data_IF_032218839147
#
_entry.id   IF_032218839147
#
_cell.length_a   1.000
_cell.length_b   1.000
_cell.length_c   1.000
_cell.angle_alpha   90.00
_cell.angle_beta   90.00
_cell.angle_gamma   90.00
#
_symmetry.space_group_name_H-M   'P 1'
#
loop_
_entity.id
_entity.type
_entity.pdbx_description
1 polymer ?
#
# COMPACT_ATOMS: atom_id res chain seq x y z
N UNK A 1 -14.78 0.60 25.67
CA UNK A 1 -14.14 0.67 24.33
C UNK A 1 -12.75 1.52 24.89
N UNK A 2 -11.43 0.64 25.14
CA UNK A 2 -10.49 2.18 25.23
C UNK A 2 -9.87 1.36 24.16
N UNK A 3 -9.67 2.61 23.46
CA UNK A 3 -8.81 2.70 22.50
C UNK A 3 -7.31 2.57 22.93
N UNK A 4 -6.36 1.70 22.60
CA UNK A 4 -5.00 1.75 22.70
C UNK A 4 -4.20 3.02 22.26
N UNK A 5 -4.06 3.84 23.01
CA UNK A 5 -3.56 4.72 22.94
C UNK A 5 -2.10 4.20 22.67
N UNK A 6 -1.11 4.20 21.49
CA UNK A 6 0.23 4.61 21.38
C UNK A 6 0.76 5.50 21.68
N UNK A 7 2.10 5.62 23.09
CA UNK A 7 2.71 6.88 23.02
C UNK A 7 3.08 7.75 22.06
N UNK A 8 1.53 8.38 21.78
CA UNK A 8 2.23 9.72 20.79
C UNK A 8 2.50 10.82 20.79
N UNK A 9 3.90 11.11 20.16
CA UNK A 9 4.77 12.26 19.85
C UNK A 9 2.97 12.73 19.06
N UNK A 10 3.27 13.98 18.61
CA UNK A 10 2.49 14.87 18.35
C UNK A 10 2.09 14.97 16.84
N UNK A 11 2.15 13.66 16.08
CA UNK A 11 2.55 13.78 14.94
C UNK A 11 1.49 12.29 13.86
N UNK A 12 1.11 11.59 14.96
CA UNK A 12 -0.05 10.10 14.41
C UNK A 12 -0.60 10.93 14.03
N UNK A 13 -1.28 9.81 13.30
CA UNK A 13 -3.38 9.91 13.05
C UNK A 13 -3.04 8.25 12.72
N UNK A 14 -4.05 7.88 13.50
CA UNK A 14 -4.80 6.20 13.39
C UNK A 14 -6.16 6.15 12.68
N UNK A 15 -6.03 5.84 12.04
CA UNK A 15 -7.47 5.21 11.61
C UNK A 15 -7.73 4.09 11.29
N UNK A 16 -8.92 3.72 12.17
CA UNK A 16 -9.96 2.56 12.15
C UNK A 16 -10.57 2.08 10.79
N UNK A 17 -10.32 0.61 10.34
CA UNK A 17 -10.98 0.46 9.03
C UNK A 17 -12.62 0.20 9.27
N UNK A 18 -13.33 -0.04 8.44
CA UNK A 18 -14.34 0.33 7.83
C UNK A 18 -15.38 -1.22 8.10
N UNK A 19 -14.77 -2.16 7.63
CA UNK A 19 -14.79 -3.30 7.49
C UNK A 19 -13.93 -4.58 8.22
N UNK A 20 -13.90 -4.27 9.44
CA UNK A 20 -13.32 -5.37 10.45
C UNK A 20 -14.60 -5.20 11.44
N UNK A 21 -15.67 -5.89 11.34
CA UNK A 21 -16.67 -6.92 12.18
C UNK A 21 -15.82 -7.60 13.14
N UNK A 22 -14.46 -7.43 13.91
CA UNK A 22 -14.09 -8.10 14.50
C UNK A 22 -14.02 -7.15 15.96
N UNK A 23 -14.36 -7.57 16.84
CA UNK A 23 -13.96 -7.13 17.86
C UNK A 23 -13.52 -8.18 18.94
N UNK A 24 -11.72 -7.68 18.96
CA UNK A 24 -11.28 -8.41 20.10
C UNK A 24 -10.95 -7.26 21.39
N UNK A 25 -11.88 -7.97 22.19
CA UNK A 25 -11.84 -7.46 23.62
C UNK A 25 -10.15 -8.05 24.16
N UNK A 26 -9.59 -7.42 24.31
CA UNK A 26 -8.15 -7.67 25.44
C UNK A 26 -8.81 -7.31 26.77
N UNK A 27 -8.86 -8.41 27.67
CA UNK A 27 -9.19 -8.22 29.12
C UNK A 27 -7.71 -8.87 29.50
N UNK A 28 -7.25 -8.24 30.26
CA UNK A 28 -5.89 -8.62 31.27
C UNK A 28 -6.28 -9.72 32.44
N UNK A 29 -6.25 -10.88 31.90
CA UNK A 29 -6.47 -12.06 32.83
C UNK A 29 -6.69 -13.25 32.05
N UNK A 30 -5.88 -14.32 30.93
CA UNK A 30 -6.36 -15.58 30.64
C UNK A 30 -7.70 -15.88 29.89
N UNK A 31 -7.52 -16.23 28.65
CA UNK A 31 -8.41 -16.62 28.12
C UNK A 31 -9.35 -15.66 26.78
N UNK A 32 -8.06 -15.77 25.24
CA UNK A 32 -9.13 -14.97 24.66
C UNK A 32 -10.07 -15.97 23.73
N UNK A 33 -11.52 -15.24 24.39
CA UNK A 33 -12.74 -15.46 23.59
C UNK A 33 -13.04 -14.39 22.11
N UNK A 34 -12.90 -15.09 21.53
CA UNK A 34 -13.58 -14.90 20.01
C UNK A 34 -15.51 -14.89 20.14
N UNK A 35 -15.76 -13.82 20.47
CA UNK A 35 -17.67 -13.28 20.71
C UNK A 35 -17.48 -14.05 19.53
N UNK A 36 -18.21 -14.94 19.15
CA UNK A 36 -19.33 -15.59 17.66
C UNK A 36 -20.44 -14.73 18.26
N UNK A 37 -21.05 -14.24 16.55
CA UNK A 37 -22.25 -13.76 17.05
C UNK A 37 -23.54 -14.33 17.46
N UNK A 38 -24.26 -13.94 18.11
CA UNK A 38 -25.32 -14.76 18.97
C UNK A 38 -26.69 -15.34 18.12
N UNK A 39 -26.26 -15.41 16.83
CA UNK A 39 -27.47 -15.50 15.93
C UNK A 39 -27.04 -16.87 15.20
N UNK A 40 -28.07 -17.84 15.50
CA UNK A 40 -27.80 -19.48 15.18
C UNK A 40 -27.69 -19.27 13.46
N UNK A 41 -28.14 -18.26 13.08
CA UNK A 41 -28.29 -18.37 11.20
C UNK A 41 -27.08 -17.83 10.77
N UNK A 42 -26.05 -17.58 11.74
CA UNK A 42 -24.57 -16.87 11.45
C UNK A 42 -23.40 -17.89 11.43
N UNK A 43 -24.06 -18.88 12.33
CA UNK A 43 -22.94 -19.52 12.27
C UNK A 43 -22.13 -20.82 10.70
N UNK A 44 -22.36 -19.83 9.98
CA UNK A 44 -21.60 -20.30 8.78
C UNK A 44 -20.54 -20.30 9.45
N UNK A 45 -19.86 -21.32 9.25
CA UNK A 45 -18.13 -21.94 9.37
C UNK A 45 -17.40 -20.42 8.71
N UNK A 46 -16.99 -19.59 10.02
CA UNK A 46 -16.14 -18.58 9.00
C UNK A 46 -14.68 -19.02 9.03
N UNK A 47 -14.39 -19.72 7.93
CA UNK A 47 -13.51 -20.58 7.43
C UNK A 47 -12.44 -19.05 7.09
N UNK A 48 -11.48 -18.94 8.32
CA UNK A 48 -10.00 -18.06 7.94
C UNK A 48 -8.90 -18.73 6.61
N UNK A 49 -8.56 -17.59 6.26
CA UNK A 49 -7.81 -18.38 4.99
C UNK A 49 -6.79 -18.56 5.38
N UNK A 50 -5.39 -19.47 4.81
CA UNK A 50 -3.79 -19.96 5.18
C UNK A 50 -3.36 -18.51 5.88
N UNK A 51 -3.56 -17.37 5.51
CA UNK A 51 -2.93 -16.08 5.65
C UNK A 51 -3.37 -15.39 7.07
N UNK A 52 -4.56 -15.59 6.96
CA UNK A 52 -5.45 -14.80 8.24
C UNK A 52 -5.07 -15.57 9.77
N UNK A 53 -4.86 -17.12 9.13
CA UNK A 53 -4.45 -17.90 10.01
C UNK A 53 -2.82 -17.52 10.59
N UNK A 54 -1.88 -17.33 9.70
CA UNK A 54 -0.58 -17.23 10.24
C UNK A 54 -0.52 -16.01 10.97
N UNK A 55 -1.23 -14.96 10.38
CA UNK A 55 -1.25 -13.53 10.95
C UNK A 55 -1.61 -13.38 11.82
N UNK A 56 -2.41 -14.52 12.91
CA UNK A 56 -2.74 -13.83 13.72
C UNK A 56 -2.34 -13.89 14.99
N UNK A 57 -0.58 -14.12 15.06
CA UNK A 57 -0.21 -14.12 16.08
C UNK A 57 0.92 -13.00 16.20
N UNK A 58 0.62 -11.97 15.34
CA UNK A 58 1.15 -10.53 15.12
C UNK A 58 0.10 -9.60 15.26
N UNK A 59 -0.08 -8.54 15.62
CA UNK A 59 -0.29 -7.37 15.39
C UNK A 59 -0.08 -6.42 14.03
N UNK A 60 -0.47 -6.83 13.11
CA UNK A 60 -0.13 -6.24 11.83
C UNK A 60 -0.83 -4.60 11.52
N UNK A 61 0.41 -3.80 11.21
CA UNK A 61 0.60 -2.83 10.96
C UNK A 61 0.83 -2.17 9.61
N UNK A 62 -0.15 -1.46 8.90
CA UNK A 62 -0.03 -0.66 7.40
C UNK A 62 0.65 0.35 7.96
N UNK A 63 1.98 0.35 7.83
CA UNK A 63 2.43 2.18 7.48
C UNK A 63 2.87 2.72 6.38
N UNK A 64 1.40 3.23 6.00
CA UNK A 64 0.81 4.28 5.18
C UNK A 64 -0.30 5.12 4.78
N UNK A 65 -0.47 6.36 4.39
CA UNK A 65 -1.31 7.10 4.19
C UNK A 65 -2.00 6.64 3.18
N UNK A 66 -1.85 5.90 1.85
CA UNK A 66 -2.04 5.53 0.96
C UNK A 66 -3.93 4.62 1.09
N UNK A 67 -4.92 5.31 0.39
CA UNK A 67 -6.16 4.70 1.00
C UNK A 67 -6.64 3.97 -0.75
N UNK A 68 -5.82 3.40 -1.72
CA UNK A 68 -5.29 2.21 -2.76
C UNK A 68 -4.62 0.83 -1.29
N UNK A 69 -3.58 1.31 -0.77
CA UNK A 69 -2.70 0.22 -0.60
C UNK A 69 -3.98 -0.26 0.96
N UNK A 70 -4.22 0.51 1.53
CA UNK A 70 -5.58 0.31 2.53
C UNK A 70 -6.84 -0.46 2.14
N UNK A 71 -7.28 -0.25 0.65
CA UNK A 71 -8.06 -1.33 0.18
C UNK A 71 -7.44 -1.91 -0.22
N UNK A 72 -6.21 -2.29 -0.90
CA UNK A 72 -5.69 -3.88 -1.67
C UNK A 72 -5.03 -4.71 -0.75
N UNK A 73 -4.56 -3.75 1.01
CA UNK A 73 -4.65 -4.87 1.89
C UNK A 73 -5.73 -5.33 2.68
N UNK A 74 -6.97 -5.05 2.61
CA UNK A 74 -8.19 -5.40 3.46
C UNK A 74 -8.57 -6.09 2.20
N UNK A 75 -8.41 -6.62 1.20
CA UNK A 75 -8.17 -7.60 0.25
C UNK A 75 -7.74 -8.88 0.75
N UNK A 76 -7.16 -9.15 1.01
CA UNK A 76 -6.44 -10.41 1.68
C UNK A 76 -7.08 -10.54 3.06
N UNK A 77 -8.40 -9.89 3.59
CA UNK A 77 -9.09 -10.57 4.67
C UNK A 77 -7.99 -10.90 5.73
N UNK A 78 -6.76 -10.09 6.59
CA UNK A 78 -6.11 -10.13 7.80
C UNK A 78 -6.72 -8.42 8.15
N UNK A 79 -6.82 -9.07 9.30
CA UNK A 79 -7.22 -7.47 10.14
C UNK A 79 -5.34 -7.12 10.41
N UNK A 80 -5.85 -5.05 10.03
CA UNK A 80 -4.41 -4.78 10.43
C UNK A 80 -5.29 -3.29 10.89
N UNK A 81 -4.22 -2.47 11.63
CA UNK A 81 -4.26 -1.14 11.70
C UNK A 81 -3.51 -0.28 10.76
N UNK A 82 -3.64 0.89 10.26
CA UNK A 82 -3.10 2.28 9.69
C UNK A 82 -2.50 3.04 10.97
N UNK A 83 -1.36 2.99 10.73
CA UNK A 83 0.04 4.36 11.32
C UNK A 83 0.62 4.78 10.11
N UNK A 84 0.38 6.52 10.02
CA UNK A 84 0.72 7.42 9.26
C UNK A 84 1.98 7.82 10.13
N UNK A 85 3.22 7.89 9.48
CA UNK A 85 4.45 8.61 9.59
C UNK A 85 4.77 9.87 8.94
N UNK A 86 5.31 10.99 8.74
CA UNK A 86 6.03 11.76 7.93
C UNK A 86 7.30 11.47 8.17
N UNK A 87 7.83 10.86 6.76
CA UNK A 87 9.26 10.57 6.82
C UNK A 87 9.99 11.28 5.91
N UNK A 88 11.35 11.64 6.10
CA UNK A 88 12.16 12.15 5.27
C UNK A 88 12.79 11.27 3.74
N UNK A 89 12.44 11.19 2.79
CA UNK A 89 12.74 9.83 2.00
C UNK A 89 14.35 11.33 1.08
N UNK A 90 15.56 9.93 1.23
CA UNK A 90 16.61 10.10 0.65
C UNK A 90 16.02 9.24 -0.60
N UNK A 91 16.67 9.79 -1.77
CA UNK A 91 17.00 9.09 -3.00
C UNK A 91 17.85 9.57 -3.88
N UNK A 92 18.62 8.33 -3.77
CA UNK A 92 19.57 7.97 -4.68
C UNK A 92 19.26 7.83 -6.42
N UNK A 93 19.37 8.82 -6.97
CA UNK A 93 18.84 8.48 -8.51
C UNK A 93 19.81 7.80 -9.44
N UNK A 94 21.28 7.61 -8.81
CA UNK A 94 22.16 6.51 -9.68
C UNK A 94 21.27 4.93 -9.39
N UNK A 95 21.23 4.78 -8.56
CA UNK A 95 19.94 3.44 -8.77
C UNK A 95 19.45 3.00 -9.42
N UNK A 96 18.85 1.58 -9.77
CA UNK A 96 17.65 0.88 -10.65
C UNK A 96 16.42 1.30 -9.91
N UNK A 97 15.56 1.94 -10.34
CA UNK A 97 14.00 1.69 -10.15
C UNK A 97 13.57 0.98 -8.98
N UNK A 98 14.14 -0.34 -9.12
CA UNK A 98 13.73 -1.33 -7.90
C UNK A 98 14.68 -0.53 -6.41
N UNK A 99 15.76 -0.51 -7.32
CA UNK A 99 16.64 0.02 -5.59
C UNK A 99 16.10 1.12 -4.73
N UNK A 100 15.98 2.11 -6.18
CA UNK A 100 15.24 3.50 -5.25
C UNK A 100 13.64 3.38 -4.41
N UNK A 101 12.78 2.22 -5.09
CA UNK A 101 11.68 2.34 -4.33
C UNK A 101 12.03 1.12 -3.19
N UNK A 102 12.67 -0.10 -2.92
CA UNK A 102 13.35 -0.90 -1.87
C UNK A 102 13.75 0.48 -0.88
N UNK A 103 14.85 0.72 -1.45
CA UNK A 103 15.43 1.67 0.05
C UNK A 103 14.50 2.65 0.49
N UNK A 104 13.67 3.40 -0.46
CA UNK A 104 12.70 4.29 0.12
C UNK A 104 11.59 3.39 1.42
N UNK A 105 10.88 2.27 0.75
CA UNK A 105 10.00 1.23 1.70
C UNK A 105 10.66 0.98 2.71
N UNK A 106 12.20 0.69 2.69
CA UNK A 106 13.04 0.21 3.84
C UNK A 106 12.92 1.62 4.74
N UNK A 107 13.48 2.77 4.00
CA UNK A 107 13.57 4.30 5.22
C UNK A 107 11.98 4.20 5.84
N UNK A 108 11.14 4.08 5.12
CA UNK A 108 9.13 4.16 5.70
C UNK A 108 9.63 3.51 7.05
N UNK A 109 10.23 1.95 6.78
CA UNK A 109 9.99 0.59 7.97
C UNK A 109 10.73 1.73 8.93
N UNK A 110 12.41 1.63 8.38
CA UNK A 110 12.69 1.82 10.11
C UNK A 110 12.21 3.21 11.07
N UNK A 111 11.72 4.19 10.12
CA UNK A 111 10.81 5.33 11.20
C UNK A 111 10.15 4.77 11.92
N UNK A 112 9.92 4.03 11.57
CA UNK A 112 8.63 3.02 12.56
C UNK A 112 9.40 1.98 13.84
N UNK A 113 10.58 1.68 13.57
CA UNK A 113 11.28 0.61 14.60
C UNK A 113 11.22 1.13 15.99
N UNK A 114 11.23 2.64 16.52
CA UNK A 114 11.13 3.11 17.48
C UNK A 114 9.94 3.03 18.40
N UNK A 115 8.98 3.00 17.52
CA UNK A 115 7.71 2.51 18.43
C UNK A 115 6.76 1.42 18.07
N UNK A 116 7.71 0.16 16.87
CA UNK A 116 7.47 -0.97 17.24
C UNK A 116 7.49 -1.73 18.46
N UNK A 117 6.10 -2.88 19.06
CA UNK A 117 6.20 -3.29 19.77
C UNK A 117 6.60 -5.07 19.27
N UNK A 118 6.87 -6.13 20.45
CA UNK A 118 7.55 -7.31 19.79
C UNK A 118 6.83 -7.87 18.71
N UNK A 119 5.44 -7.78 19.22
CA UNK A 119 4.27 -8.36 18.29
C UNK A 119 3.82 -7.95 17.32
N UNK A 120 4.48 -6.77 17.30
CA UNK A 120 3.63 -5.93 15.31
C UNK A 120 4.15 -6.50 14.35
N UNK A 121 3.85 -6.26 13.39
CA UNK A 121 4.20 -6.67 12.26
C UNK A 121 3.75 -5.69 11.21
N UNK A 122 5.28 -4.91 10.72
CA UNK A 122 4.69 -3.92 9.93
C UNK A 122 4.80 -4.27 8.49
N UNK A 123 4.55 -3.27 7.43
CA UNK A 123 4.47 -3.23 6.32
C UNK A 123 4.08 -1.83 5.53
N UNK A 124 5.10 -1.54 5.20
CA UNK A 124 5.65 -0.41 4.04
C UNK A 124 5.66 -0.69 2.96
N UNK A 125 5.13 0.80 2.20
CA UNK A 125 5.24 0.67 1.07
C UNK A 125 5.76 1.84 -0.18
N UNK A 126 6.69 1.62 -1.62
CA UNK A 126 7.10 3.19 -2.46
C UNK A 126 6.58 2.12 -3.27
N UNK A 127 6.31 3.36 -4.61
CA UNK A 127 5.52 3.29 -5.60
C UNK A 127 6.19 4.16 -6.50
N UNK A 128 6.67 3.80 -7.66
CA UNK A 128 8.10 4.58 -8.43
C UNK A 128 7.06 4.64 -9.79
N UNK A 129 7.20 5.64 -11.09
CA UNK A 129 6.85 5.53 -12.32
C UNK A 129 8.00 5.67 -12.88
N UNK A 130 8.18 5.30 -13.82
CA UNK A 130 9.48 5.37 -14.36
C UNK A 130 9.57 5.14 -16.14
N UNK A 131 9.62 6.28 -16.77
CA UNK A 131 9.42 6.64 -18.18
C UNK A 131 11.48 6.83 -18.49
N UNK A 132 11.62 6.65 -19.84
CA UNK A 132 12.61 7.04 -20.41
C UNK A 132 14.30 7.40 -19.49
N UNK A 133 14.42 6.64 -18.63
CA UNK A 133 15.70 6.69 -17.80
C UNK A 133 15.10 7.85 -16.77
N UNK A 134 13.95 8.07 -16.53
CA UNK A 134 13.60 8.96 -15.08
C UNK A 134 12.69 8.71 -14.10
N UNK A 135 12.96 8.86 -12.79
CA UNK A 135 11.65 8.58 -12.25
C UNK A 135 10.41 9.87 -12.21
N UNK A 136 9.73 9.60 -12.40
CA UNK A 136 8.22 10.16 -12.07
C UNK A 136 7.41 10.36 -10.78
N UNK A 137 7.94 11.40 -9.95
CA UNK A 137 7.38 11.38 -8.76
C UNK A 137 5.75 11.60 -8.59
N UNK A 138 5.11 12.05 -7.27
CA UNK A 138 4.20 13.58 -7.34
C UNK A 138 4.00 14.28 -8.09
N UNK A 139 3.11 14.65 -8.88
CA UNK A 139 3.18 16.02 -9.44
C UNK A 139 2.90 17.58 -8.23
N UNK A 140 3.82 18.34 -8.56
CA UNK A 140 3.61 19.57 -7.69
C UNK A 140 2.50 20.96 -8.41
N UNK A 141 1.60 20.52 -9.37
CA UNK A 141 1.03 21.67 -9.88
C UNK A 141 -0.17 20.60 -10.95
N UNK A 142 -1.03 21.05 -10.97
CA UNK A 142 -2.00 20.73 -12.09
C UNK A 142 -1.32 20.56 -13.48
N UNK A 143 -0.55 21.80 -13.98
CA UNK A 143 0.05 21.55 -15.04
C UNK A 143 0.96 20.71 -15.34
N UNK A 144 1.80 20.58 -14.34
CA UNK A 144 2.80 19.41 -13.95
C UNK A 144 2.29 18.12 -14.08
N UNK A 145 1.16 17.69 -13.63
CA UNK A 145 0.15 16.52 -13.70
C UNK A 145 -0.24 15.90 -14.80
N UNK A 146 -0.54 17.74 -15.82
CA UNK A 146 -1.02 16.89 -17.35
C UNK A 146 0.36 17.22 -17.89
N UNK A 147 1.73 17.52 -17.98
CA UNK A 147 2.62 17.32 -18.92
C UNK A 147 3.45 16.01 -18.32
N UNK A 148 3.47 15.80 -17.17
CA UNK A 148 3.48 14.10 -16.78
C UNK A 148 2.25 12.52 -17.41
N UNK A 149 1.52 13.43 -17.47
CA UNK A 149 0.32 12.69 -18.38
C UNK A 149 0.79 12.64 -19.70
N UNK A 150 0.94 13.48 -20.93
CA UNK A 150 1.30 14.18 -22.05
C UNK A 150 2.68 13.31 -22.19
N UNK A 151 3.52 13.11 -21.27
CA UNK A 151 4.98 12.64 -21.73
C UNK A 151 4.86 11.07 -21.47
N UNK A 152 3.59 10.46 -20.49
CA UNK A 152 3.42 9.17 -20.80
C UNK A 152 2.04 8.72 -22.24
N UNK A 153 1.58 9.51 -22.44
CA UNK A 153 0.98 9.64 -23.49
C UNK A 153 1.42 8.82 -25.23
N UNK A 154 0.99 7.67 -25.34
CA UNK A 154 1.39 6.97 -26.80
C UNK A 154 2.63 6.02 -26.24
N UNK A 155 2.97 6.06 -24.92
CA UNK A 155 4.38 5.25 -24.59
C UNK A 155 4.23 3.99 -23.35
N UNK A 156 4.84 3.31 -23.74
CA UNK A 156 5.19 1.99 -22.25
C UNK A 156 6.19 2.75 -21.65
N UNK A 157 5.95 2.82 -20.56
CA UNK A 157 6.66 2.76 -18.80
C UNK A 157 6.34 1.89 -17.65
N UNK A 158 7.76 1.71 -17.07
CA UNK A 158 7.06 0.91 -15.76
C UNK A 158 6.84 1.64 -14.72
N UNK A 159 5.91 0.74 -13.74
CA UNK A 159 5.64 0.98 -12.28
C UNK A 159 6.31 -0.06 -11.42
N UNK A 160 6.77 0.27 -11.04
CA UNK A 160 7.82 -0.34 -9.57
C UNK A 160 7.16 0.09 -8.70
N UNK A 161 7.07 -1.38 -7.25
CA UNK A 161 6.30 -1.11 -6.24
C UNK A 161 7.30 -2.01 -5.16
N UNK A 162 7.61 -1.03 -4.08
CA UNK A 162 8.48 -1.95 -3.27
C UNK A 162 7.81 -2.55 -2.05
N UNK A 163 7.79 -3.31 -1.51
CA UNK A 163 7.17 -3.35 0.30
C UNK A 163 8.78 -3.98 0.88
N UNK A 164 8.51 -3.08 2.03
CA UNK A 164 9.51 -3.71 3.57
C UNK A 164 8.27 -4.33 4.53
N UNK A 165 8.40 -5.67 5.13
CA UNK A 165 7.50 -6.20 5.98
C UNK A 165 8.59 -6.94 6.78
N UNK A 166 8.03 -6.89 8.18
CA UNK A 166 8.74 -7.67 9.26
C UNK A 166 8.46 -7.00 10.64
N UNK A 167 9.34 -7.52 11.37
CA UNK A 167 9.08 -7.04 13.17
C UNK A 167 10.27 -6.37 13.42
N UNK A 168 9.98 -6.12 14.46
CA UNK A 168 11.62 -5.14 15.27
C UNK A 168 12.54 -6.12 15.32
N UNK A 169 12.90 -7.31 14.60
CA UNK A 169 13.96 -8.04 14.94
C UNK A 169 14.45 -8.59 13.68
N UNK A 170 13.52 -8.57 12.19
CA UNK A 170 13.56 -9.09 10.97
C UNK A 170 12.56 -8.10 9.92
N UNK A 171 13.47 -8.27 9.08
CA UNK A 171 12.48 -7.34 7.91
C UNK A 171 13.43 -8.05 6.55
N UNK A 172 12.17 -7.73 5.60
CA UNK A 172 12.50 -8.32 4.23
C UNK A 172 11.71 -7.32 3.25
N UNK A 173 12.34 -7.27 2.52
CA UNK A 173 12.24 -6.41 1.23
C UNK A 173 12.29 -6.97 0.14
N UNK A 174 11.06 -6.69 -0.91
CA UNK A 174 11.06 -7.11 -2.53
C UNK A 174 10.52 -6.05 -3.13
N UNK A 175 10.43 -6.03 -4.53
CA UNK A 175 9.92 -4.97 -5.37
C UNK A 175 9.09 -6.08 -6.59
N UNK A 176 8.10 -5.20 -6.94
CA UNK A 176 7.66 -5.97 -8.60
C UNK A 176 7.63 -4.53 -9.32
N UNK A 177 7.72 -5.16 -11.04
CA UNK A 177 7.45 -4.41 -11.31
C UNK A 177 6.64 -4.77 -12.37
N UNK A 178 5.80 -3.66 -12.93
CA UNK A 178 4.64 -3.99 -14.21
C UNK A 178 4.92 -2.58 -15.24
N UNK A 179 4.54 -3.21 -16.82
CA UNK A 179 4.40 -2.36 -18.03
C UNK A 179 3.75 -1.63 -18.05
N UNK A 180 3.15 -0.09 -18.60
CA UNK A 180 1.61 0.28 -18.81
C UNK A 180 1.92 0.78 -20.03
N UNK A 181 1.45 0.10 -20.96
CA UNK A 181 1.18 1.36 -22.41
C UNK A 181 0.23 1.99 -22.52
N UNK A 182 0.31 3.32 -22.39
CA UNK A 182 -1.08 4.15 -23.08
C UNK A 182 -0.89 4.73 -24.22
N UNK A 183 -2.23 4.75 -24.67
CA UNK A 183 -3.07 4.85 -25.92
C UNK A 183 -2.28 6.59 -26.19
N UNK A 184 -2.55 7.15 -27.27
CA UNK A 184 -2.27 8.09 -27.63
C UNK A 184 -3.41 9.15 -27.09
N UNK A 185 -3.36 9.92 -26.19
CA UNK A 185 -4.00 11.02 -25.70
C UNK A 185 -4.51 12.16 -26.22
N UNK A 186 -5.32 12.33 -26.44
CA UNK A 186 -5.88 14.02 -26.58
C UNK A 186 -5.64 15.11 -25.80
N UNK A 187 -5.41 16.63 -25.74
CA UNK A 187 -5.34 17.33 -24.82
C UNK A 187 -6.74 17.64 -23.83
N UNK A 188 -7.69 17.65 -24.53
CA UNK A 188 -9.08 17.38 -23.63
C UNK A 188 -9.65 16.25 -22.90
N UNK A 189 -9.13 15.19 -22.75
CA UNK A 189 -9.17 14.21 -21.78
C UNK A 189 -8.42 14.31 -20.79
N UNK A 190 -7.16 14.69 -21.66
CA UNK A 190 -5.72 15.08 -20.59
C UNK A 190 -6.23 16.20 -18.90
N UNK A 191 -6.78 17.40 -19.61
CA UNK A 191 -7.12 18.66 -19.09
C UNK A 191 -8.56 17.74 -18.00
N UNK A 192 -9.76 17.26 -18.50
CA UNK A 192 -10.91 16.98 -17.84
C UNK A 192 -10.18 15.59 -16.97
N UNK A 193 -9.62 14.78 -17.42
CA UNK A 193 -8.46 13.89 -16.07
C UNK A 193 -8.38 14.86 -14.67
N UNK A 194 -7.53 15.64 -15.08
CA UNK A 194 -6.72 16.41 -14.17
C UNK A 194 -7.65 17.14 -13.48
N UNK A 195 -8.59 18.08 -13.68
CA UNK A 195 -9.56 18.84 -13.28
C UNK A 195 -10.60 18.16 -12.61
N UNK A 196 -11.10 16.72 -12.98
CA UNK A 196 -12.04 15.80 -12.50
C UNK A 196 -11.51 15.38 -11.09
N UNK A 197 -9.98 14.29 -11.60
CA UNK A 197 -9.86 13.35 -10.59
C UNK A 197 -8.30 13.49 -9.60
N UNK A 198 -7.73 15.20 -9.68
CA UNK A 198 -6.73 15.71 -8.63
C UNK A 198 -5.75 14.81 -8.24
N UNK A 199 -5.31 14.22 -9.37
CA UNK A 199 -4.06 12.95 -9.59
C UNK A 199 -2.55 13.64 -8.43
N UNK A 200 -3.10 14.64 -7.88
CA UNK A 200 -1.90 14.81 -6.83
C UNK A 200 -1.16 14.23 -5.81
N UNK A 201 -1.62 13.18 -5.12
CA UNK A 201 -1.27 12.24 -4.46
C UNK A 201 -0.65 10.92 -5.14
N UNK A 202 -0.72 10.45 -6.04
CA UNK A 202 -0.09 9.64 -7.67
C UNK A 202 0.90 10.03 -8.00
N UNK A 203 2.43 8.26 -7.96
CA UNK A 203 3.12 9.02 -8.47
C UNK A 203 2.93 8.57 -10.84
N UNK A 204 3.54 9.60 -11.39
CA UNK A 204 2.96 9.66 -12.69
C UNK A 204 1.98 10.25 -13.14
N UNK A 205 1.33 10.88 -11.77
CA UNK A 205 -0.25 11.61 -12.31
C UNK A 205 -1.17 11.12 -12.78
N UNK A 206 -1.23 9.73 -12.54
CA UNK A 206 -2.65 8.62 -12.74
C UNK A 206 -2.96 7.75 -12.04
N UNK A 207 -4.00 7.19 -11.92
CA UNK A 207 -4.85 5.91 -11.35
C UNK A 207 -5.36 5.13 -12.01
N UNK A 208 -4.64 3.85 -12.36
CA UNK A 208 -4.74 2.62 -13.20
C UNK A 208 -6.33 2.24 -13.15
N UNK A 209 -6.82 2.44 -12.02
CA UNK A 209 -8.33 2.07 -11.19
C UNK A 209 -9.14 3.24 -12.06
N UNK A 210 -9.06 4.18 -12.73
CA UNK A 210 -9.83 5.36 -12.32
C UNK A 210 -9.81 5.71 -13.67
N UNK A 211 -10.40 6.71 -14.16
CA UNK A 211 -11.28 6.63 -15.49
C UNK A 211 -10.17 6.73 -16.67
N UNK A 212 -8.89 7.34 -16.08
CA UNK A 212 -7.89 7.62 -17.40
C UNK A 212 -7.48 5.86 -17.57
N UNK A 213 -7.83 5.00 -16.72
CA UNK A 213 -7.11 3.51 -16.70
C UNK A 213 -7.97 2.75 -17.39
N UNK A 214 -9.38 3.42 -17.66
CA UNK A 214 -10.68 2.34 -18.86
C UNK A 214 -10.29 3.37 -20.09
N UNK A 215 -9.67 4.43 -20.72
CA UNK A 215 -10.21 4.74 -21.60
C UNK A 215 -8.46 5.24 -22.59
N UNK A 216 -7.36 5.26 -21.29
CA UNK A 216 -6.47 5.43 -21.89
C UNK A 216 -4.83 4.47 -21.76
N UNK A 217 -5.07 3.42 -21.31
CA UNK A 217 -4.36 2.45 -21.08
C UNK A 217 -4.98 0.63 -21.67
N UNK A 218 -3.86 1.06 -22.93
CA UNK A 218 -4.07 -0.40 -23.97
C UNK A 218 -3.64 -2.07 -23.33
N UNK A 219 -2.56 -1.84 -22.62
CA UNK A 219 -1.87 -3.24 -22.18
C UNK A 219 -1.11 -2.92 -20.58
N UNK A 220 -1.76 -3.58 -19.98
CA UNK A 220 -0.47 -4.15 -18.72
C UNK A 220 0.22 -5.42 -18.53
N UNK A 221 1.88 -5.42 -18.61
CA UNK A 221 1.82 -6.11 -18.88
C UNK A 221 2.88 -6.38 -17.15
N UNK A 222 2.19 -7.48 -16.25
CA UNK A 222 2.38 -8.08 -15.05
C UNK A 222 0.98 -7.40 -13.89
N UNK A 223 1.51 -7.05 -12.95
CA UNK A 223 0.27 -7.03 -12.13
C UNK A 223 -0.53 -6.10 -11.86
N UNK A 224 -1.83 -5.67 -12.22
CA UNK A 224 -2.35 -4.63 -11.91
C UNK A 224 -2.58 -3.92 -10.32
N UNK A 225 -2.67 -4.71 -9.72
CA UNK A 225 -2.55 -4.10 -8.11
C UNK A 225 -0.99 -3.63 -8.04
N UNK A 226 0.43 -4.09 -8.34
CA UNK A 226 1.61 -3.85 -8.45
C UNK A 226 1.23 -2.27 -9.03
N UNK A 227 0.20 -1.82 -9.94
CA UNK A 227 0.25 -0.57 -10.86
C UNK A 227 -0.37 0.09 -9.74
N UNK A 228 -1.75 0.01 -9.00
CA UNK A 228 -2.36 0.60 -8.41
C UNK A 228 -1.53 0.79 -6.69
N UNK A 229 -0.42 0.30 -6.30
CA UNK A 229 0.52 0.87 -5.40
C UNK A 229 0.42 -0.46 -4.44
N UNK A 230 0.23 -1.56 -4.20
CA UNK A 230 0.64 -2.72 -3.50
C UNK A 230 0.35 -4.43 -4.85
N UNK A 231 1.66 -4.88 -4.64
CA UNK A 231 1.35 -6.34 -5.36
C UNK A 231 1.22 -7.49 -4.43
N UNK A 232 -0.42 -7.54 -4.38
CA UNK A 232 -0.99 -8.20 -3.00
C UNK A 232 -0.74 -9.40 -3.50
N UNK A 233 -0.34 -10.19 -4.55
CA UNK A 233 -0.38 -11.67 -4.81
C UNK A 233 1.28 -12.05 -4.39
N UNK A 234 2.34 -10.81 -4.46
CA UNK A 234 3.49 -11.10 -3.98
C UNK A 234 3.62 -11.02 -2.78
N UNK A 235 2.73 -10.22 -1.87
CA UNK A 235 3.00 -9.72 -0.95
C UNK A 235 2.08 -11.03 -0.02
N UNK A 236 0.97 -12.00 -0.52
CA UNK A 236 0.58 -12.72 -0.15
C UNK A 236 1.72 -14.10 0.17
N UNK A 237 2.61 -14.65 -1.20
CA UNK A 237 3.09 -15.03 -1.05
C UNK A 237 4.78 -14.77 0.11
N UNK A 238 5.01 -13.66 0.06
CA UNK A 238 6.19 -13.34 1.25
C UNK A 238 5.73 -13.37 2.75
N UNK A 239 4.68 -12.88 2.80
CA UNK A 239 3.80 -13.54 4.09
C UNK A 239 3.48 -14.67 4.68
N UNK A 240 2.99 -15.70 3.58
CA UNK A 240 2.72 -17.08 3.93
C UNK A 240 4.54 -17.66 4.05
N UNK A 241 5.54 -16.96 3.55
CA UNK A 241 7.15 -17.67 3.55
C UNK A 241 7.92 -16.67 4.84
N UNK A 242 7.16 -16.32 5.34
CA UNK A 242 7.58 -15.35 6.33
C UNK A 242 8.36 -16.02 7.41
N UNK A 243 8.93 -16.70 8.01
CA UNK A 243 10.08 -17.09 8.93
C UNK A 243 10.46 -16.38 10.08
N UNK A 244 10.26 -15.91 11.43
CA UNK A 244 11.18 -15.60 12.30
C UNK A 244 12.14 -16.30 13.12
#
# INVERSE_FOLDING_TARGET
MKSRNFPIGDNFKVYKHKYTNFFIESNRECEKKVILPTNQKQRETFRMNRLAIKMQKYHVVLGSASPRRRELLAGLNIPFDIVVKDTTEKVDEHLSPEKISESIAEQKFEAFLPDLQENDFLITADTLVYLDGKTMGKPKSADDARDMIRALSGKTHSVVTAVCIGTVRERRVFSVRSNVTFASLNGEDIDYYVETYKPFDKAGAYGVQEWIGYMGIEKIEGSFYNVMGLPVQKLYTELLNYEE
#
